data_IF_088744501774
#
_entry.id   IF_088744501774
#
_cell.length_a   1.000
_cell.length_b   1.000
_cell.length_c   1.000
_cell.angle_alpha   90.00
_cell.angle_beta   90.00
_cell.angle_gamma   90.00
#
_symmetry.space_group_name_H-M   'P 1'
#
loop_
_entity.id
_entity.type
_entity.pdbx_description
1 polymer ?
#
# COMPACT_ATOMS: atom_id res chain seq x y z
N UNK A 1 -6.42 -7.39 16.00
CA UNK A 1 -6.75 -6.73 16.91
C UNK A 1 -8.11 -5.68 16.64
N UNK A 2 -9.17 -5.80 16.96
CA UNK A 2 -9.91 -4.75 16.57
C UNK A 2 -9.53 -3.05 17.10
N UNK A 3 -9.49 -2.60 16.04
CA UNK A 3 -9.24 -0.84 16.26
C UNK A 3 -10.35 -0.36 17.15
N UNK A 4 -10.16 0.70 18.34
CA UNK A 4 -11.04 1.51 19.20
C UNK A 4 -12.15 2.35 18.18
N UNK A 5 -12.96 2.66 18.46
CA UNK A 5 -14.22 3.02 17.95
C UNK A 5 -13.60 4.85 17.33
N UNK A 6 -13.07 5.28 18.40
CA UNK A 6 -12.29 6.50 17.96
C UNK A 6 -11.35 6.65 16.63
N UNK A 7 -10.78 5.53 16.47
CA UNK A 7 -9.79 5.36 15.84
C UNK A 7 -10.66 5.35 13.99
N UNK A 8 -11.72 4.69 14.18
CA UNK A 8 -12.41 4.12 13.20
C UNK A 8 -13.25 5.49 12.50
N UNK A 9 -13.32 6.34 13.64
CA UNK A 9 -14.07 7.72 12.86
C UNK A 9 -13.27 8.32 12.30
N UNK A 10 -12.04 8.58 13.20
CA UNK A 10 -10.70 9.56 12.29
C UNK A 10 -10.58 9.00 11.25
N UNK A 11 -10.16 7.63 11.39
CA UNK A 11 -9.85 7.32 10.30
C UNK A 11 -11.02 7.28 8.59
N UNK A 12 -12.15 7.54 8.68
CA UNK A 12 -13.31 7.89 8.18
C UNK A 12 -13.10 9.41 7.52
N UNK A 13 -13.03 9.98 8.64
CA UNK A 13 -12.51 11.64 8.54
C UNK A 13 -11.78 11.99 7.55
N UNK A 14 -10.44 10.92 7.43
CA UNK A 14 -9.03 11.11 6.74
C UNK A 14 -9.53 10.40 5.06
N UNK A 15 -10.10 9.64 5.14
CA UNK A 15 -11.30 9.11 4.07
C UNK A 15 -11.98 10.34 3.47
N UNK A 16 -12.83 11.17 4.19
CA UNK A 16 -13.79 11.83 3.57
C UNK A 16 -13.19 13.55 3.02
N UNK A 17 -12.16 13.80 3.88
CA UNK A 17 -11.18 14.55 3.34
C UNK A 17 -10.16 14.17 1.81
N UNK A 18 -9.59 13.42 1.74
CA UNK A 18 -9.17 13.16 1.05
C UNK A 18 -9.96 12.87 -0.59
N UNK A 19 -11.50 12.39 -0.46
CA UNK A 19 -12.25 12.47 -1.31
C UNK A 19 -12.59 13.66 -2.20
N UNK A 20 -12.11 14.73 -1.23
CA UNK A 20 -12.18 15.80 -1.51
C UNK A 20 -11.60 16.52 -2.59
N UNK A 21 -10.41 16.02 -2.55
CA UNK A 21 -9.16 16.54 -3.24
C UNK A 21 -9.51 15.25 -5.10
N UNK A 22 -10.59 15.85 -5.62
CA UNK A 22 -11.25 15.60 -6.89
C UNK A 22 -9.90 15.44 -8.44
N UNK A 23 -9.10 15.87 -8.27
CA UNK A 23 -7.88 15.85 -9.29
C UNK A 23 -6.68 15.29 -8.25
N UNK A 24 -6.77 14.56 -7.46
CA UNK A 24 -5.43 14.03 -7.03
C UNK A 24 -4.80 13.09 -7.68
N UNK A 25 -3.75 13.03 -8.15
CA UNK A 25 -3.11 12.33 -9.26
C UNK A 25 -2.05 11.54 -8.62
N UNK A 26 -1.43 11.79 -7.52
CA UNK A 26 -0.55 11.00 -6.77
C UNK A 26 -0.73 11.13 -4.79
N UNK A 27 -1.63 9.63 -4.74
CA UNK A 27 -1.47 9.81 -2.97
C UNK A 27 -0.50 8.89 -2.60
N UNK A 28 0.17 9.67 -1.84
CA UNK A 28 1.19 8.69 -0.89
C UNK A 28 1.07 8.51 0.87
N UNK A 29 0.51 7.88 1.13
CA UNK A 29 0.12 7.70 2.79
C UNK A 29 0.54 6.42 3.43
N UNK A 30 1.77 6.19 2.68
CA UNK A 30 3.27 5.49 3.15
C UNK A 30 3.74 5.88 4.15
N UNK A 31 4.72 5.07 4.62
CA UNK A 31 5.69 5.64 5.40
C UNK A 31 7.16 4.99 4.65
N UNK A 32 7.70 6.14 4.00
CA UNK A 32 8.97 5.43 2.87
C UNK A 32 10.25 4.99 3.91
N UNK A 33 10.26 3.82 4.09
CA UNK A 33 11.43 2.93 4.87
C UNK A 33 12.52 2.84 4.28
N UNK A 34 12.67 3.40 3.12
CA UNK A 34 14.56 3.83 2.54
C UNK A 34 14.79 4.95 2.79
N UNK A 35 14.33 5.78 3.64
CA UNK A 35 14.72 7.02 4.57
C UNK A 35 15.59 6.28 5.64
N UNK A 36 16.94 6.17 6.05
CA UNK A 36 17.36 5.62 7.11
C UNK A 36 17.36 6.37 8.54
N UNK A 37 17.75 7.97 8.21
CA UNK A 37 17.57 8.92 8.93
C UNK A 37 16.10 8.96 9.89
N UNK A 38 15.09 8.35 9.40
CA UNK A 38 13.60 8.33 9.96
C UNK A 38 13.63 7.14 11.22
N UNK A 39 14.59 6.07 11.48
CA UNK A 39 15.29 5.40 12.40
C UNK A 39 16.31 5.92 13.06
N UNK A 40 17.04 6.55 12.93
CA UNK A 40 17.87 7.31 14.14
C UNK A 40 17.60 7.56 15.44
N UNK A 41 15.88 7.91 15.56
CA UNK A 41 15.48 8.30 16.85
C UNK A 41 14.85 7.15 17.54
N UNK A 42 14.39 5.64 17.18
CA UNK A 42 14.19 4.81 17.81
C UNK A 42 14.77 3.61 17.70
N UNK A 43 15.55 3.00 18.63
CA UNK A 43 15.94 1.63 18.37
C UNK A 43 15.21 0.54 17.14
N UNK A 44 15.88 -0.05 16.18
CA UNK A 44 15.77 -0.58 15.30
C UNK A 44 15.18 -1.87 16.06
N UNK A 45 13.88 -2.32 16.06
CA UNK A 45 13.36 -3.35 16.29
C UNK A 45 14.39 -4.59 15.35
N UNK A 46 15.05 -5.33 15.62
CA UNK A 46 15.84 -6.46 14.69
C UNK A 46 14.98 -7.67 14.67
N UNK A 47 14.83 -8.01 14.24
CA UNK A 47 14.89 -9.68 13.81
C UNK A 47 15.71 -10.70 13.22
N UNK A 48 15.83 -11.46 14.10
CA UNK A 48 16.95 -12.56 13.39
C UNK A 48 16.07 -13.57 12.47
N UNK A 49 16.07 -13.99 11.28
CA UNK A 49 15.52 -14.70 10.04
C UNK A 49 16.57 -15.05 9.62
N UNK A 50 16.94 -16.73 9.66
CA UNK A 50 18.20 -17.46 9.04
C UNK A 50 19.52 -16.88 9.47
N UNK A 51 19.54 -16.51 10.85
CA UNK A 51 21.33 -15.57 10.91
C UNK A 51 21.17 -14.54 10.29
N UNK A 52 20.49 -13.68 9.66
CA UNK A 52 20.92 -12.63 9.00
C UNK A 52 19.20 -11.20 10.17
N UNK A 53 20.19 -10.02 10.16
CA UNK A 53 19.90 -9.15 10.89
C UNK A 53 18.48 -8.72 9.95
N UNK A 54 17.38 -8.55 10.19
CA UNK A 54 16.27 -8.24 9.36
C UNK A 54 15.63 -7.20 9.88
N UNK A 55 15.67 -6.13 9.40
CA UNK A 55 14.52 -4.96 9.47
C UNK A 55 13.25 -5.41 9.17
N UNK A 56 12.17 -5.72 10.46
CA UNK A 56 10.77 -6.46 10.16
C UNK A 56 10.09 -5.50 9.38
N UNK A 57 10.00 -5.55 8.09
CA UNK A 57 9.94 -4.61 6.84
C UNK A 57 7.74 -5.27 7.26
N UNK A 58 7.94 -6.14 7.61
CA UNK A 58 6.85 -7.09 7.69
C UNK A 58 6.01 -6.79 8.33
N UNK A 59 5.58 -5.93 9.38
CA UNK A 59 4.71 -5.69 10.36
C UNK A 59 4.29 -4.10 10.22
N UNK A 60 2.98 -4.93 9.60
CA UNK A 60 2.03 -2.91 9.60
C UNK A 60 2.15 -2.12 10.73
N UNK A 61 2.65 -0.93 10.61
CA UNK A 61 2.78 0.09 11.77
C UNK A 61 1.11 0.28 12.65
N UNK A 62 1.30 -0.09 13.71
CA UNK A 62 0.34 -0.02 14.59
C UNK A 62 -0.45 1.71 14.74
N UNK A 63 -1.45 1.71 14.46
CA UNK A 63 -2.04 3.25 14.50
C UNK A 63 -2.15 3.61 12.75
N UNK A 64 -1.48 3.29 11.85
CA UNK A 64 -2.12 3.41 10.80
C UNK A 64 -3.43 3.38 10.15
N UNK A 65 -3.46 4.09 8.68
CA UNK A 65 -4.82 4.07 7.81
C UNK A 65 -4.86 2.54 8.11
N UNK A 66 -6.00 1.98 7.99
CA UNK A 66 -6.44 0.41 7.25
C UNK A 66 -7.02 0.80 5.90
N UNK A 67 -6.32 -0.26 5.24
CA UNK A 67 -6.96 0.32 3.64
C UNK A 67 -7.78 -1.10 3.02
N UNK A 68 -8.77 -0.83 3.56
CA UNK A 68 -9.84 -2.40 3.74
C UNK A 68 -11.11 -1.72 2.93
N UNK A 69 -12.04 -2.21 2.36
CA UNK A 69 -13.44 -1.54 1.62
C UNK A 69 -14.19 -1.68 2.86
N UNK A 70 -13.86 -2.08 3.58
CA UNK A 70 -14.82 -2.22 5.35
C UNK A 70 -14.31 -0.90 6.07
N UNK A 71 -12.94 -0.57 6.05
CA UNK A 71 -12.42 0.84 6.66
C UNK A 71 -12.57 1.81 6.17
N UNK A 72 -13.20 1.81 4.64
CA UNK A 72 -13.54 3.23 4.41
C UNK A 72 -12.83 3.70 2.57
N UNK A 73 -11.61 2.39 2.33
CA UNK A 73 -11.09 2.77 1.06
C UNK A 73 -12.35 2.68 0.12
N UNK A 74 -13.34 2.16 0.38
CA UNK A 74 -14.44 2.78 -0.96
C UNK A 74 -14.60 4.04 -1.31
N UNK A 75 -14.70 4.67 0.02
CA UNK A 75 -15.13 6.25 -0.38
C UNK A 75 -13.79 6.84 -1.54
N UNK A 76 -12.93 6.31 -1.47
CA UNK A 76 -12.16 6.94 -2.81
C UNK A 76 -11.88 6.55 -3.86
N UNK A 77 -13.37 5.79 -4.16
CA UNK A 77 -14.06 5.58 -5.76
C UNK A 77 -13.91 6.60 -6.08
N UNK A 78 -13.79 7.69 -5.77
CA UNK A 78 -14.40 9.52 -6.40
C UNK A 78 -13.34 9.81 -7.21
N UNK A 79 -12.01 9.12 -6.83
CA UNK A 79 -10.42 9.91 -7.09
C UNK A 79 -10.14 9.59 -8.74
N UNK A 80 -10.44 9.64 -9.22
CA UNK A 80 -11.24 9.11 -11.22
C UNK A 80 -9.49 9.48 -11.48
N UNK A 81 -9.07 10.66 -11.00
CA UNK A 81 -7.89 10.79 -11.79
C UNK A 81 -6.22 10.44 -10.79
N UNK A 82 -6.53 9.80 -9.75
CA UNK A 82 -5.60 8.72 -9.31
C UNK A 82 -4.32 7.74 -10.54
N UNK A 83 -3.46 8.71 -10.34
CA UNK A 83 -2.35 7.53 -11.16
C UNK A 83 -1.27 6.81 -10.64
N UNK A 84 -0.72 7.63 -9.00
CA UNK A 84 0.09 7.10 -8.43
C UNK A 84 -0.39 6.17 -6.97
N UNK A 85 -0.50 5.41 -6.43
CA UNK A 85 -0.80 5.26 -5.01
C UNK A 85 -0.01 4.75 -4.48
N UNK A 86 0.83 5.10 -2.80
CA UNK A 86 1.93 4.85 -2.30
C UNK A 86 1.46 3.88 -0.69
N UNK A 87 1.41 3.21 -0.28
CA UNK A 87 1.07 2.83 0.89
C UNK A 87 2.01 1.74 1.68
N UNK A 88 3.15 2.14 1.64
CA UNK A 88 4.21 1.30 2.32
C UNK A 88 4.24 1.29 4.05
N UNK A 89 4.42 0.51 4.78
CA UNK A 89 3.79 0.19 6.25
C UNK A 89 3.01 0.54 6.46
N UNK A 90 1.70 1.08 5.89
CA UNK A 90 0.12 1.05 6.16
C UNK A 90 -0.32 -0.49 6.07
N UNK A 91 -1.38 -0.71 7.19
CA UNK A 91 -2.28 -1.80 7.48
C UNK A 91 -3.32 -1.81 6.27
N UNK A 92 -2.77 -2.64 5.80
CA UNK A 92 -3.38 -3.37 4.34
C UNK A 92 -4.18 -4.93 4.09
N UNK A 93 -4.99 -5.29 3.82
CA UNK A 93 -5.68 -6.60 3.13
C UNK A 93 -5.66 -6.98 2.05
N UNK A 94 -4.73 -5.92 1.11
CA UNK A 94 -4.95 -5.07 -0.28
C UNK A 94 -5.28 -6.16 -1.58
N UNK A 95 -4.52 -7.71 -1.11
CA UNK A 95 -5.05 -8.97 -2.26
C UNK A 95 -6.37 -8.94 -2.44
N UNK A 96 -7.07 -8.88 -1.73
CA UNK A 96 -8.56 -8.71 -2.09
C UNK A 96 -9.46 -7.28 -2.72
N UNK A 97 -8.48 -6.48 -2.62
CA UNK A 97 -9.61 -5.45 -2.60
C UNK A 97 -8.69 -4.39 -4.10
N UNK A 98 -7.37 -5.13 -4.66
CA UNK A 98 -6.76 -4.75 -5.85
C UNK A 98 -7.77 -4.46 -7.33
N UNK A 99 -8.34 -5.75 -7.07
CA UNK A 99 -9.62 -6.12 -7.99
C UNK A 99 -10.35 -4.71 -8.11
N UNK A 100 -10.94 -4.07 -6.97
CA UNK A 100 -11.65 -3.18 -6.90
C UNK A 100 -10.87 -1.99 -7.18
N UNK A 101 -9.69 -1.66 -6.87
CA UNK A 101 -8.55 -0.59 -7.15
C UNK A 101 -8.76 -0.10 -8.48
N UNK A 102 -8.70 -1.05 -9.43
CA UNK A 102 -8.24 -1.39 -10.92
C UNK A 102 -9.50 -0.98 -11.66
N UNK A 103 -11.03 -1.51 -11.01
CA UNK A 103 -11.97 -1.60 -11.60
C UNK A 103 -12.75 0.20 -11.35
N UNK A 104 -12.32 0.62 -10.39
CA UNK A 104 -12.73 2.17 -10.04
C UNK A 104 -11.58 3.72 -9.98
N UNK A 105 -10.26 2.82 -10.24
CA UNK A 105 -9.87 4.05 -10.18
C UNK A 105 -8.35 3.93 -11.82
N UNK A 106 -9.67 4.44 -13.25
CA UNK A 106 -9.14 3.71 -14.42
C UNK A 106 -7.80 4.62 -15.17
N UNK A 107 -7.09 5.79 -14.53
CA UNK A 107 -5.92 6.16 -14.41
C UNK A 107 -5.16 5.60 -13.69
N UNK A 108 -5.08 4.74 -12.85
CA UNK A 108 -3.82 3.89 -12.01
C UNK A 108 -3.33 2.91 -12.41
N UNK A 109 -1.88 3.40 -12.38
CA UNK A 109 -0.64 2.97 -13.61
C UNK A 109 0.60 2.86 -12.71
N UNK A 110 0.75 3.25 -11.22
CA UNK A 110 1.70 2.96 -10.59
C UNK A 110 0.99 2.84 -9.06
N UNK A 111 1.67 1.73 -8.37
CA UNK A 111 1.44 1.77 -6.96
C UNK A 111 2.87 1.34 -6.53
N UNK A 112 2.82 1.51 -4.65
CA UNK A 112 4.44 0.58 -4.34
C UNK A 112 3.44 0.33 -2.59
N UNK A 113 4.71 -0.38 -1.87
CA UNK A 113 3.87 -0.77 -0.58
C UNK A 113 3.28 -2.11 -0.49
N UNK A 114 3.72 -2.86 -1.41
CA UNK A 114 2.99 -4.72 -1.44
C UNK A 114 4.32 -5.06 -0.23
N UNK A 115 4.39 -6.14 0.80
CA UNK A 115 5.13 -6.76 0.99
C UNK A 115 5.13 -8.03 0.17
N UNK A 116 6.70 -8.35 0.17
CA UNK A 116 6.92 -9.67 -0.84
C UNK A 116 6.11 -10.84 -1.07
N UNK A 117 5.60 -11.06 0.42
CA UNK A 117 5.07 -12.03 0.95
C UNK A 117 3.55 -11.98 0.23
N UNK A 118 2.66 -10.75 -0.11
CA UNK A 118 1.35 -10.68 -0.25
C UNK A 118 1.67 -11.19 -1.78
N UNK A 119 2.50 -10.69 -2.80
CA UNK A 119 2.63 -10.94 -4.02
C UNK A 119 2.74 -12.41 -4.74
N UNK A 120 3.41 -13.22 -4.05
CA UNK A 120 3.41 -14.75 -3.71
C UNK A 120 1.57 -15.37 -3.69
N UNK A 121 0.65 -14.66 -2.89
CA UNK A 121 -1.03 -15.28 -2.62
C UNK A 121 -1.81 -14.29 -3.60
N UNK A 122 -0.94 -13.78 -5.02
CA UNK A 122 -1.79 -13.02 -5.94
C UNK A 122 -2.06 -13.97 -6.95
N UNK A 123 -3.15 -15.01 -7.12
CA UNK A 123 -3.36 -15.97 -7.51
C UNK A 123 -3.80 -15.76 -9.36
N UNK A 124 -2.88 -15.59 -10.25
CA UNK A 124 -3.20 -15.35 -11.43
C UNK A 124 -4.59 -16.17 -12.07
N UNK A 125 -5.57 -15.42 -12.74
CA UNK A 125 -6.43 -15.97 -13.51
C UNK A 125 -6.20 -15.67 -15.04
N UNK A 126 -5.92 -16.53 -15.83
CA UNK A 126 -6.05 -16.07 -17.02
C UNK A 126 -7.18 -15.96 -18.26
N UNK A 127 -8.49 -15.91 -17.80
CA UNK A 127 -9.29 -16.40 -18.77
C UNK A 127 -9.96 -15.08 -18.63
N UNK A 128 -10.37 -13.63 -17.92
CA UNK A 128 -11.40 -12.71 -18.03
C UNK A 128 -10.77 -11.57 -19.20
N UNK A 129 -12.01 -10.71 -19.62
CA UNK A 129 -11.89 -10.21 -20.83
C UNK A 129 -12.56 -8.62 -20.18
N UNK A 130 -11.79 -7.14 -20.05
CA UNK A 130 -11.78 -5.80 -19.67
C UNK A 130 -10.71 -5.85 -18.21
N UNK A 131 -9.97 -6.58 -18.44
CA UNK A 131 -10.54 -7.25 -17.18
C UNK A 131 -8.78 -8.34 -16.42
N UNK A 132 -7.73 -8.13 -16.99
CA UNK A 132 -6.70 -6.82 -17.00
C UNK A 132 -6.81 -5.82 -15.76
N UNK A 133 -7.56 -6.11 -14.54
CA UNK A 133 -6.79 -6.07 -13.27
C UNK A 133 -5.37 -5.66 -13.19
N UNK A 134 -4.27 -6.11 -13.95
CA UNK A 134 -3.87 -7.62 -13.97
C UNK A 134 -2.71 -7.86 -14.98
N UNK A 135 -3.28 -7.04 -16.26
CA UNK A 135 -1.66 -7.01 -16.67
C UNK A 135 -1.03 -5.57 -16.29
N UNK A 136 -1.20 -4.98 -15.41
CA UNK A 136 -0.39 -4.12 -14.68
C UNK A 136 -1.18 -3.39 -13.32
N UNK A 137 -1.08 -3.91 -12.30
CA UNK A 137 -0.01 -4.55 -11.03
C UNK A 137 1.22 -4.72 -11.55
N UNK A 138 1.61 -5.28 -12.50
CA UNK A 138 2.65 -5.85 -13.11
C UNK A 138 4.13 -4.87 -13.45
N UNK A 139 4.02 -3.60 -12.94
CA UNK A 139 5.03 -2.72 -12.54
C UNK A 139 5.52 -2.71 -11.14
N UNK A 140 4.75 -3.53 -10.41
CA UNK A 140 4.37 -2.86 -9.22
C UNK A 140 5.34 -3.06 -8.10
N UNK A 141 6.05 -4.14 -8.35
CA UNK A 141 7.45 -4.45 -7.50
C UNK A 141 8.58 -4.92 -8.02
N UNK A 142 9.17 -3.91 -9.30
CA UNK A 142 10.26 -4.24 -9.96
C UNK A 142 11.60 -3.57 -9.32
N UNK A 143 11.38 -2.60 -8.91
CA UNK A 143 11.99 -1.23 -7.81
C UNK A 143 12.39 -1.73 -6.25
N UNK A 144 11.74 -2.66 -5.95
CA UNK A 144 11.86 -3.38 -4.28
C UNK A 144 13.09 -4.22 -4.53
N UNK A 145 13.53 -4.81 -5.34
CA UNK A 145 14.14 -5.73 -5.21
C UNK A 145 15.74 -5.91 -6.03
N UNK A 146 15.58 -5.14 -6.88
CA UNK A 146 17.18 -5.69 -7.96
C UNK A 146 17.69 -4.09 -8.21
N UNK A 147 18.46 -3.43 -7.27
CA UNK A 147 20.07 -3.26 -7.12
C UNK A 147 19.88 -1.98 -6.62
N UNK A 148 20.93 -2.76 -5.56
CA UNK A 148 21.73 -1.41 -4.33
C UNK A 148 22.96 -1.90 -5.11
N UNK A 149 22.57 -0.74 -6.52
CA UNK A 149 24.07 0.00 -6.71
C UNK A 149 23.71 1.23 -6.08
N UNK A 150 24.65 1.60 -5.46
CA UNK A 150 25.14 2.88 -4.97
C UNK A 150 25.30 4.02 -6.21
N UNK A 151 24.18 4.97 -5.85
CA UNK A 151 24.58 6.14 -6.66
C UNK A 151 25.36 7.34 -5.75
N UNK A 152 26.62 6.77 -5.44
CA UNK A 152 27.14 8.44 -5.34
C UNK A 152 27.16 9.52 -6.40
#
# INVERSE_FOLDING_TARGET
MQKPRRGREQERGIYACLVSLKNLKHLDIGYESRYPWTYMSVEPYISEVNSRTCLPYDGSIQDTLELSLDSGLSLLAELKELEMFGFESVNHRITKELDWMARNWPKLNLMYGLAEDDLQNIKYNKKAELSDTRQFIQRLAFLCMRNGQNYF
#
